data_IF_282046819424
#
_entry.id   IF_282046819424
#
_cell.length_a   1.000
_cell.length_b   1.000
_cell.length_c   1.000
_cell.angle_alpha   90.00
_cell.angle_beta   90.00
_cell.angle_gamma   90.00
#
_symmetry.space_group_name_H-M   'P 1'
#
loop_
_entity.id
_entity.type
_entity.pdbx_description
1 polymer ?
#
# COMPACT_ATOMS: atom_id res chain seq x y z
N UNK A 1 -27.58 -19.29 -1.67
CA UNK A 1 -28.81 -17.46 -1.82
C UNK A 1 -27.25 -17.86 -2.90
N UNK A 2 -27.50 -17.03 -4.15
CA UNK A 2 -26.56 -17.10 -5.31
C UNK A 2 -26.05 -15.92 -5.29
N UNK A 3 -25.75 -15.02 -4.03
CA UNK A 3 -25.02 -13.91 -4.11
C UNK A 3 -23.27 -14.11 -3.82
N UNK A 4 -22.71 -15.39 -3.96
CA UNK A 4 -21.43 -15.68 -3.05
C UNK A 4 -20.58 -15.84 -4.67
N UNK A 5 -20.80 -16.17 -5.83
CA UNK A 5 -20.25 -16.66 -7.13
C UNK A 5 -19.50 -16.34 -7.35
N UNK A 6 -20.00 -13.80 -7.49
CA UNK A 6 -19.38 -13.36 -8.15
C UNK A 6 -18.09 -12.71 -7.64
N UNK A 7 -17.70 -13.40 -6.62
CA UNK A 7 -16.36 -12.76 -5.80
C UNK A 7 -15.21 -14.00 -6.07
N UNK A 8 -15.41 -15.14 -6.77
CA UNK A 8 -14.46 -15.93 -6.56
C UNK A 8 -13.61 -16.17 -5.66
N UNK A 9 -14.49 -16.52 -4.60
CA UNK A 9 -14.08 -17.26 -2.92
C UNK A 9 -14.57 -18.49 -2.86
N UNK A 10 -13.78 -19.51 -2.09
CA UNK A 10 -13.98 -20.53 -2.06
C UNK A 10 -15.32 -20.54 -0.72
N UNK A 11 -16.40 -21.14 -0.59
CA UNK A 11 -17.32 -20.82 0.55
C UNK A 11 -16.78 -22.43 1.06
N UNK A 12 -15.92 -22.70 1.31
CA UNK A 12 -15.21 -24.35 1.88
C UNK A 12 -14.09 -23.75 2.77
N UNK A 13 -13.39 -22.77 2.54
CA UNK A 13 -11.97 -22.72 3.46
C UNK A 13 -12.32 -21.06 4.66
N UNK A 14 -12.20 -21.78 5.78
CA UNK A 14 -12.70 -21.29 6.87
C UNK A 14 -11.08 -20.64 7.33
N UNK A 15 -10.58 -20.68 5.75
CA UNK A 15 -9.12 -19.63 6.51
C UNK A 15 -9.07 -18.22 5.70
N UNK A 16 -10.34 -18.34 4.73
CA UNK A 16 -10.48 -16.90 3.90
C UNK A 16 -11.62 -16.46 4.89
N UNK A 17 -12.08 -16.94 6.21
CA UNK A 17 -12.99 -16.27 7.01
C UNK A 17 -12.53 -15.71 8.24
N UNK A 18 -11.12 -15.22 8.03
CA UNK A 18 -10.55 -14.39 9.25
C UNK A 18 -10.42 -13.21 8.75
N UNK A 19 -11.38 -12.16 9.06
CA UNK A 19 -10.97 -10.98 8.30
C UNK A 19 -9.81 -10.18 8.68
N UNK A 20 -8.57 -10.41 7.85
CA UNK A 20 -7.63 -9.64 7.86
C UNK A 20 -7.59 -7.98 8.72
N UNK A 21 -7.13 -8.18 9.32
CA UNK A 21 -7.65 -6.99 10.82
C UNK A 21 -7.56 -5.44 9.98
N UNK A 22 -8.69 -4.72 9.97
CA UNK A 22 -8.99 -3.73 9.62
C UNK A 22 -7.75 -2.33 9.71
N UNK A 23 -7.64 -1.90 7.89
CA UNK A 23 -6.52 -0.63 8.49
C UNK A 23 -7.32 0.30 8.73
N UNK A 24 -7.15 0.85 10.62
CA UNK A 24 -7.64 1.87 11.57
C UNK A 24 -6.71 3.17 11.45
N UNK A 25 -7.22 3.89 10.21
CA UNK A 25 -6.70 5.23 10.21
C UNK A 25 -6.32 6.27 11.09
N UNK A 26 -5.52 6.82 11.95
CA UNK A 26 -5.98 7.89 13.25
C UNK A 26 -4.91 9.30 12.80
N UNK A 27 -5.32 9.97 13.03
CA UNK A 27 -5.27 11.54 12.90
C UNK A 27 -3.35 11.82 13.23
N UNK A 28 -2.35 12.37 12.50
CA UNK A 28 -1.09 12.45 12.85
C UNK A 28 0.05 11.04 13.07
N UNK A 29 -1.13 9.74 12.80
CA UNK A 29 -0.80 8.12 12.87
C UNK A 29 0.06 7.90 11.23
N UNK A 30 1.27 7.39 11.37
CA UNK A 30 1.68 6.56 10.22
C UNK A 30 1.46 4.94 10.24
N UNK A 31 1.03 4.15 9.15
CA UNK A 31 0.86 3.05 9.33
C UNK A 31 1.37 2.33 7.89
N UNK A 32 2.42 1.46 7.85
CA UNK A 32 2.72 0.47 7.11
C UNK A 32 1.60 -0.30 6.22
N UNK A 33 1.46 -0.10 4.95
CA UNK A 33 0.28 -0.90 4.10
C UNK A 33 0.91 -2.48 4.28
N UNK A 34 0.85 -3.67 4.80
CA UNK A 34 1.51 -4.69 4.81
C UNK A 34 1.05 -5.25 3.73
N UNK A 35 1.50 -5.89 3.08
CA UNK A 35 1.37 -7.22 1.63
C UNK A 35 1.15 -6.15 0.53
N UNK A 36 1.38 -4.65 0.45
CA UNK A 36 1.36 -4.11 -0.96
C UNK A 36 2.58 -4.49 -1.83
N UNK A 37 2.93 -5.09 -2.55
CA UNK A 37 3.61 -5.73 -3.59
C UNK A 37 3.80 -5.19 -5.19
N UNK A 38 5.03 -4.78 -5.54
CA UNK A 38 5.00 -4.77 -7.05
C UNK A 38 6.06 -5.57 -7.79
N UNK A 39 5.84 -5.41 -9.07
CA UNK A 39 7.18 -6.22 -9.87
C UNK A 39 8.09 -6.18 -9.45
N UNK A 40 9.20 -6.56 -9.60
CA UNK A 40 10.49 -5.96 -9.52
C UNK A 40 11.11 -4.65 -10.46
N UNK A 41 11.67 -4.14 -9.97
CA UNK A 41 12.26 -2.68 -10.80
C UNK A 41 10.95 -1.86 -11.04
N UNK A 42 10.25 -1.93 -10.70
CA UNK A 42 8.56 -1.38 -11.32
C UNK A 42 7.54 -0.79 -10.01
N UNK A 43 6.68 0.05 -10.77
CA UNK A 43 5.77 0.92 -10.09
C UNK A 43 4.70 0.05 -10.06
N UNK A 44 4.30 -0.96 -10.87
CA UNK A 44 3.08 -2.12 -11.45
C UNK A 44 2.79 -2.57 -10.08
N UNK A 45 2.09 -2.74 -9.69
CA UNK A 45 0.81 -3.11 -8.47
C UNK A 45 0.85 -4.44 -8.86
N UNK A 46 0.68 -5.74 -8.14
CA UNK A 46 0.95 -7.10 -8.41
C UNK A 46 -0.33 -7.47 -7.69
N UNK A 47 -1.05 -8.24 -8.29
CA UNK A 47 -2.58 -8.84 -7.57
C UNK A 47 -2.89 -9.32 -5.81
N UNK A 48 -1.69 -10.12 -5.50
CA UNK A 48 -1.58 -10.10 -3.98
C UNK A 48 -2.19 -8.49 -3.07
N UNK A 49 -1.19 -7.69 -3.62
CA UNK A 49 -1.85 -6.16 -3.14
C UNK A 49 -3.60 -5.95 -2.97
N UNK A 50 -4.28 -6.13 -3.86
CA UNK A 50 -5.75 -6.23 -4.14
C UNK A 50 -6.18 -5.79 -2.58
N UNK A 51 -5.89 -6.75 -2.23
CA UNK A 51 -6.84 -7.18 -0.72
C UNK A 51 -6.34 -5.89 0.63
N UNK A 52 -4.90 -5.86 0.54
CA UNK A 52 -5.21 -4.71 1.49
C UNK A 52 -5.36 -3.18 0.81
N UNK A 53 -5.03 -3.05 -0.01
CA UNK A 53 -5.80 -1.68 -1.20
C UNK A 53 -6.86 -1.88 -0.69
N UNK A 54 -7.83 -2.88 -0.89
CA UNK A 54 -9.20 -2.93 -0.89
C UNK A 54 -9.44 -2.13 1.06
N UNK A 55 -8.62 -2.94 1.20
CA UNK A 55 -8.70 -2.44 2.85
C UNK A 55 -8.65 -1.12 2.85
N UNK A 56 -7.61 -0.04 2.85
CA UNK A 56 -7.25 0.86 2.64
C UNK A 56 -8.10 1.75 2.15
N UNK A 57 -9.18 1.67 0.91
CA UNK A 57 -9.78 2.11 0.48
C UNK A 57 -10.97 2.41 1.37
N UNK A 58 -11.29 1.36 2.06
CA UNK A 58 -12.53 1.03 2.97
C UNK A 58 -12.32 1.98 4.12
N UNK A 59 -11.04 2.16 4.58
CA UNK A 59 -10.28 2.90 5.68
C UNK A 59 -10.92 4.36 5.16
N UNK A 60 -10.58 4.98 3.90
CA UNK A 60 -10.33 5.75 3.52
C UNK A 60 -11.50 6.26 3.39
N UNK A 61 -12.80 5.38 2.80
CA UNK A 61 -13.78 5.81 2.39
C UNK A 61 -15.19 6.08 4.33
N UNK A 62 -14.64 5.03 5.44
CA UNK A 62 -15.28 5.44 6.32
C UNK A 62 -14.90 7.07 7.08
N UNK A 63 -13.37 7.68 6.86
CA UNK A 63 -12.68 8.18 7.39
C UNK A 63 -12.71 9.60 6.08
N UNK A 64 -14.21 9.92 5.90
CA UNK A 64 -13.67 11.11 4.49
C UNK A 64 -13.13 12.55 5.13
N UNK A 65 -13.22 12.97 6.41
CA UNK A 65 -12.37 13.93 6.23
C UNK A 65 -10.85 13.99 6.87
N UNK A 66 -10.42 12.85 6.50
CA UNK A 66 -8.59 12.33 6.95
C UNK A 66 -7.81 12.68 5.38
N UNK A 67 -7.28 13.29 5.61
CA UNK A 67 -5.84 13.58 4.59
C UNK A 67 -4.95 12.62 4.75
N UNK A 68 -4.40 11.58 3.77
CA UNK A 68 -3.28 10.81 3.90
C UNK A 68 -1.93 11.02 2.63
N UNK A 69 -0.76 11.26 3.16
CA UNK A 69 0.22 11.30 2.29
C UNK A 69 0.69 9.46 2.20
N UNK A 70 0.36 9.73 0.87
CA UNK A 70 1.52 7.94 0.20
C UNK A 70 2.61 7.95 0.18
N UNK A 71 3.39 7.64 1.35
CA UNK A 71 4.89 7.25 1.21
C UNK A 71 5.74 6.04 0.94
N UNK A 72 6.33 6.12 -0.19
CA UNK A 72 6.31 5.13 -0.92
C UNK A 72 8.53 5.03 -0.75
N UNK A 73 8.72 4.06 -0.23
CA UNK A 73 10.42 3.30 -0.10
C UNK A 73 10.47 2.31 -0.95
N UNK A 74 12.07 2.41 -1.00
CA UNK A 74 12.94 1.24 -1.57
C UNK A 74 13.98 0.83 -0.18
N UNK A 75 14.11 -0.64 -0.84
CA UNK A 75 15.56 -0.83 -0.17
C UNK A 75 16.15 0.06 -1.24
N UNK A 76 18.14 -0.41 -0.61
CA UNK A 76 19.17 -0.17 -1.13
C UNK A 76 19.70 -0.46 -2.36
N UNK A 77 18.92 -1.47 -3.08
CA UNK A 77 19.53 -2.03 -4.50
C UNK A 77 19.29 -0.78 -5.82
N UNK A 78 20.40 -0.61 -6.07
CA UNK A 78 20.48 1.09 -7.49
C UNK A 78 20.29 1.76 -6.90
N UNK A 79 20.42 2.62 -7.71
CA UNK A 79 20.98 4.49 -7.62
C UNK A 79 20.15 5.55 -6.94
N UNK A 80 20.47 5.99 -6.37
CA UNK A 80 19.51 6.55 -5.31
C UNK A 80 18.39 7.32 -6.55
N UNK A 81 19.15 8.16 -7.42
CA UNK A 81 17.83 8.85 -8.55
C UNK A 81 16.96 7.69 -8.92
N UNK A 82 17.69 6.44 -9.68
CA UNK A 82 16.61 5.38 -9.54
C UNK A 82 15.85 5.14 -8.50
N UNK A 83 15.85 4.66 -7.21
CA UNK A 83 14.94 4.48 -6.32
C UNK A 83 14.21 5.84 -5.73
N UNK A 84 14.37 7.06 -6.16
CA UNK A 84 13.66 8.05 -5.76
C UNK A 84 12.33 8.17 -7.04
N UNK A 85 12.71 8.35 -8.05
CA UNK A 85 11.62 7.82 -9.26
C UNK A 85 10.62 6.95 -8.84
N UNK A 86 11.32 5.59 -8.49
CA UNK A 86 10.73 3.99 -8.54
C UNK A 86 9.74 4.23 -7.25
N UNK A 87 10.16 4.89 -5.86
CA UNK A 87 9.02 5.11 -5.19
C UNK A 87 8.65 6.34 -5.40
N UNK A 88 8.58 7.11 -5.59
CA UNK A 88 7.64 8.10 -5.98
C UNK A 88 6.37 7.22 -7.24
N UNK A 89 6.76 6.65 -7.62
CA UNK A 89 6.33 5.88 -8.96
C UNK A 89 5.14 4.92 -8.55
N UNK A 90 5.49 3.85 -7.47
CA UNK A 90 4.95 3.60 -6.72
C UNK A 90 3.42 4.00 -6.11
N UNK A 91 4.25 4.65 -5.27
CA UNK A 91 3.49 5.76 -4.46
C UNK A 91 2.13 6.57 -4.96
N UNK A 92 2.74 6.64 -6.26
CA UNK A 92 1.78 7.38 -7.53
C UNK A 92 0.89 6.34 -7.93
N UNK A 93 1.11 5.07 -8.20
CA UNK A 93 0.30 3.70 -8.39
C UNK A 93 -0.70 3.40 -7.53
N UNK A 94 -0.63 3.62 -6.63
CA UNK A 94 -1.37 3.80 -4.82
C UNK A 94 -2.61 4.85 -5.36
N UNK A 95 -2.27 6.48 -5.21
CA UNK A 95 -2.80 7.06 -5.24
C UNK A 95 -3.93 6.60 -6.19
N UNK A 96 -3.20 6.48 -7.54
CA UNK A 96 -4.07 6.49 -8.88
C UNK A 96 -5.22 5.42 -8.83
N UNK A 97 -5.00 3.46 -8.27
CA UNK A 97 -5.96 2.83 -7.63
C UNK A 97 -6.55 3.64 -6.58
N UNK A 98 -6.65 4.21 -5.69
CA UNK A 98 -7.56 5.04 -4.80
C UNK A 98 -8.63 5.93 -5.36
N UNK A 99 -7.91 6.88 -6.40
CA UNK A 99 -8.36 7.20 -7.09
C UNK A 99 -9.90 6.86 -7.88
N UNK A 100 -9.31 6.07 -8.82
CA UNK A 100 -10.33 5.51 -9.65
C UNK A 100 -11.27 4.56 -8.75
N UNK A 101 -11.33 4.08 -7.84
CA UNK A 101 -12.29 3.90 -6.97
C UNK A 101 -13.20 4.84 -6.16
N UNK A 102 -13.03 6.15 -6.25
CA UNK A 102 -14.03 7.38 -5.42
C UNK A 102 -13.09 8.04 -4.64
N UNK A 103 -12.28 7.97 -4.43
CA UNK A 103 -11.59 8.63 -3.33
C UNK A 103 -10.83 9.93 -3.94
N UNK A 104 -11.24 11.30 -3.32
CA UNK A 104 -10.94 12.35 -3.73
C UNK A 104 -9.21 12.82 -4.10
N UNK A 105 -9.25 12.70 -5.09
CA UNK A 105 -7.75 13.30 -5.20
C UNK A 105 -7.15 14.24 -4.37
N UNK A 106 -7.89 15.07 -4.11
CA UNK A 106 -7.13 16.66 -2.98
C UNK A 106 -6.86 15.63 -1.73
N UNK A 107 -7.23 14.47 -1.11
CA UNK A 107 -7.04 13.52 0.15
C UNK A 107 -6.14 12.97 -0.19
N UNK A 108 -5.13 12.81 -1.45
CA UNK A 108 -3.98 12.12 -1.18
C UNK A 108 -2.86 12.98 -2.15
N UNK A 109 -1.92 12.68 -1.11
CA UNK A 109 -0.05 13.36 -1.48
C UNK A 109 0.88 12.19 -2.13
N UNK A 110 1.22 11.68 -2.89
CA UNK A 110 2.35 10.91 -2.96
C UNK A 110 3.55 11.27 -3.10
N UNK A 111 4.08 10.82 -2.24
CA UNK A 111 5.68 11.19 -1.95
C UNK A 111 6.38 9.80 -2.15
N UNK A 112 7.35 9.93 -3.05
CA UNK A 112 8.45 9.17 -2.79
C UNK A 112 9.83 9.46 -1.81
N UNK A 113 10.37 8.43 -0.87
CA UNK A 113 11.59 8.62 0.33
C UNK A 113 12.96 8.26 -0.03
N UNK A 114 12.52 7.05 -1.39
CA UNK A 114 13.90 6.63 -2.07
C UNK A 114 13.86 5.30 -0.82
N UNK A 115 15.30 5.08 -0.76
CA UNK A 115 16.40 4.33 -0.37
C UNK A 115 16.76 4.83 1.37
N UNK A 116 16.48 6.35 1.59
CA UNK A 116 17.03 6.92 2.41
C UNK A 116 16.61 6.89 3.96
N UNK A 117 15.98 6.22 4.38
CA UNK A 117 14.98 5.90 5.69
C UNK A 117 14.32 4.49 5.51
N UNK A 118 15.69 3.20 5.65
CA UNK A 118 15.70 2.05 5.82
C UNK A 118 14.94 2.14 7.50
N UNK A 119 13.55 0.84 7.41
CA UNK A 119 13.58 0.49 8.74
C UNK A 119 13.92 -0.60 9.39
N UNK A 120 14.83 -1.12 8.26
CA UNK A 120 15.27 -2.87 8.52
C UNK A 120 16.63 -3.00 7.82
N UNK A 121 17.39 -3.80 8.29
CA UNK A 121 18.53 -4.23 7.67
C UNK A 121 18.77 -4.04 6.34
N UNK A 122 19.16 -3.34 5.12
CA UNK A 122 20.05 -3.69 3.99
C UNK A 122 20.28 -5.00 3.46
N UNK A 123 21.17 -5.48 4.60
CA UNK A 123 22.03 -6.52 4.51
C UNK A 123 21.37 -7.61 4.16
N UNK A 124 20.58 -7.78 4.60
CA UNK A 124 19.66 -9.38 4.50
C UNK A 124 17.87 -9.42 3.61
N UNK A 125 17.51 -10.04 3.20
CA UNK A 125 17.01 -10.52 1.92
C UNK A 125 15.20 -9.65 2.43
N UNK A 126 15.26 -10.40 4.38
CA UNK A 126 14.14 -10.28 4.60
C UNK A 126 13.63 -8.43 5.18
N UNK A 127 15.27 -7.42 5.56
CA UNK A 127 15.41 -6.13 6.02
C UNK A 127 15.12 -5.84 4.65
N UNK A 128 15.61 -5.85 3.11
CA UNK A 128 15.25 -5.33 2.18
C UNK A 128 13.75 -5.22 2.21
N UNK A 129 13.03 -6.37 2.29
CA UNK A 129 11.72 -6.69 1.89
C UNK A 129 10.99 -5.99 2.71
N UNK A 130 11.16 -5.47 3.65
CA UNK A 130 10.68 -4.63 4.97
C UNK A 130 10.65 -3.41 4.73
N UNK A 131 11.76 -3.31 3.64
CA UNK A 131 12.31 -1.58 3.60
C UNK A 131 11.85 -1.42 1.86
N UNK A 132 11.33 -2.44 1.05
CA UNK A 132 10.34 -1.99 0.01
C UNK A 132 9.29 -1.80 0.54
N UNK A 133 8.52 -1.20 0.94
CA UNK A 133 6.75 -0.93 1.39
C UNK A 133 6.28 0.47 1.07
N UNK A 134 4.79 0.71 1.44
CA UNK A 134 3.87 1.38 1.39
C UNK A 134 3.26 2.21 2.65
N UNK A 135 3.95 3.55 2.76
CA UNK A 135 3.02 4.22 4.50
C UNK A 135 2.02 5.08 3.95
N UNK A 136 0.88 5.37 4.89
CA UNK A 136 0.12 6.08 4.84
C UNK A 136 0.81 6.78 6.03
N UNK A 137 0.89 8.31 5.79
CA UNK A 137 0.71 9.60 6.81
C UNK A 137 -0.26 10.16 6.94
N UNK A 138 -1.33 10.00 7.85
CA UNK A 138 -2.39 10.38 8.25
C UNK A 138 -1.98 11.74 8.94
N UNK A 139 -2.69 12.70 8.21
CA UNK A 139 -2.18 14.48 8.15
C UNK A 139 -3.65 15.02 9.10
#
# INVERSE_FOLDING_TARGET
DGDEVKRGTNPLDARDDQPAEPITLEKGKSIVLEGVTFQSGSAKLLKPSEAVMEKALLALKQNPGLRVEIAGYTDNEGSISANDKLSKGRAQTVKTWLTMRGIAANRLTAVGYGSRTPIASNLTPEGRAKNRRIEFHVK
#
